data_IF_856603430872
#
_entry.id   IF_856603430872
#
_cell.length_a   1.000
_cell.length_b   1.000
_cell.length_c   1.000
_cell.angle_alpha   90.00
_cell.angle_beta   90.00
_cell.angle_gamma   90.00
#
_symmetry.space_group_name_H-M   'P 1'
#
loop_
_entity.id
_entity.type
_entity.pdbx_description
1 polymer ?
#
# COMPACT_ATOMS: atom_id res chain seq x y z
N UNK A 1 -28.44 -8.45 -37.39
CA UNK A 1 -26.89 -8.54 -38.14
C UNK A 1 -26.38 -6.66 -37.47
N UNK A 2 -25.45 -6.85 -36.73
CA UNK A 2 -25.07 -5.34 -36.19
C UNK A 2 -23.58 -4.80 -37.57
N UNK A 3 -24.04 -3.45 -38.23
CA UNK A 3 -23.87 -2.72 -38.76
C UNK A 3 -22.03 -2.99 -38.21
N UNK A 4 -20.65 -4.13 -38.89
CA UNK A 4 -19.56 -3.84 -38.61
C UNK A 4 -19.08 -2.40 -39.38
N UNK A 5 -19.10 -1.04 -38.33
CA UNK A 5 -18.62 -0.05 -39.26
C UNK A 5 -17.00 0.03 -38.91
N UNK A 6 -16.71 0.45 -40.09
CA UNK A 6 -14.85 0.07 -40.33
C UNK A 6 -14.39 0.82 -39.29
N UNK A 7 -15.44 2.11 -38.66
CA UNK A 7 -14.50 3.66 -37.66
C UNK A 7 -14.19 2.99 -36.39
N UNK A 8 -14.80 1.84 -36.39
CA UNK A 8 -14.72 0.97 -34.90
C UNK A 8 -13.80 0.11 -34.23
N UNK A 9 -13.18 -0.78 -36.12
CA UNK A 9 -12.56 -1.28 -35.93
C UNK A 9 -10.80 -0.41 -35.96
N UNK A 10 -11.23 0.89 -36.76
CA UNK A 10 -9.34 1.85 -37.04
C UNK A 10 -9.69 2.38 -35.56
N UNK A 11 -10.81 2.86 -34.32
CA UNK A 11 -10.46 3.27 -33.30
C UNK A 11 -9.99 2.35 -32.34
N UNK A 12 -10.13 0.74 -32.75
CA UNK A 12 -9.75 0.05 -31.50
C UNK A 12 -8.40 -0.82 -32.04
N UNK A 13 -7.84 -0.21 -33.75
CA UNK A 13 -6.81 -0.46 -34.06
C UNK A 13 -5.84 0.36 -33.53
N UNK A 14 -5.99 1.72 -33.56
CA UNK A 14 -5.30 2.80 -33.20
C UNK A 14 -5.56 2.31 -31.59
N UNK A 15 -5.96 2.19 -30.79
CA UNK A 15 -5.56 2.01 -29.53
C UNK A 15 -5.02 1.22 -29.27
N UNK A 16 -4.74 -0.01 -29.41
CA UNK A 16 -4.18 -1.27 -29.62
C UNK A 16 -2.75 -1.02 -29.74
N UNK A 17 -2.84 -0.26 -30.78
CA UNK A 17 -1.00 0.11 -31.23
C UNK A 17 -0.87 1.44 -30.09
N UNK A 18 -1.47 2.60 -29.60
CA UNK A 18 -1.33 3.35 -28.21
C UNK A 18 -0.71 2.34 -27.19
N UNK A 19 -1.47 1.16 -26.93
CA UNK A 19 -1.11 0.56 -25.76
C UNK A 19 0.49 -0.16 -25.72
N UNK A 20 0.86 -0.29 -27.14
CA UNK A 20 2.32 -1.03 -26.91
C UNK A 20 3.21 -0.32 -27.50
N UNK A 21 3.03 1.51 -27.46
CA UNK A 21 4.19 2.45 -27.41
C UNK A 21 4.30 3.20 -26.14
N UNK A 22 3.42 2.61 -24.78
CA UNK A 22 3.75 2.90 -23.72
C UNK A 22 4.66 1.69 -22.98
N UNK A 23 5.10 0.75 -23.41
CA UNK A 23 6.06 -0.18 -22.99
C UNK A 23 6.96 0.58 -22.96
N UNK A 24 7.42 1.47 -21.52
CA UNK A 24 8.51 2.11 -21.44
C UNK A 24 9.87 1.58 -22.12
N UNK A 25 10.75 2.34 -22.79
CA UNK A 25 12.07 1.82 -23.24
C UNK A 25 12.58 1.84 -21.67
N UNK A 26 12.92 0.11 -21.58
CA UNK A 26 14.55 -0.18 -20.30
C UNK A 26 15.02 0.51 -21.50
N UNK A 27 15.46 1.73 -20.77
CA UNK A 27 16.88 2.80 -21.34
C UNK A 27 17.71 1.29 -20.94
N UNK A 28 18.16 0.63 -22.26
CA UNK A 28 19.42 -0.22 -21.65
C UNK A 28 20.74 0.43 -21.37
N UNK A 29 20.75 0.72 -20.04
CA UNK A 29 21.94 1.83 -19.51
C UNK A 29 22.62 1.28 -20.18
N UNK A 30 23.47 1.72 -21.49
CA UNK A 30 24.72 1.69 -21.90
C UNK A 30 25.91 2.25 -20.65
N UNK A 31 25.27 1.54 -19.31
CA UNK A 31 26.72 1.97 -18.61
C UNK A 31 27.88 1.38 -18.96
N UNK A 32 29.00 1.93 -19.62
CA UNK A 32 30.36 0.93 -19.42
C UNK A 32 30.00 0.26 -18.38
N UNK A 33 30.74 -1.35 -18.03
CA UNK A 33 30.52 -2.10 -17.30
C UNK A 33 31.63 -1.14 -16.13
N UNK A 34 30.79 -0.78 -14.92
CA UNK A 34 31.47 -0.33 -14.21
C UNK A 34 31.45 -1.64 -13.21
N UNK A 35 32.25 -1.80 -12.74
CA UNK A 35 31.79 -3.43 -11.76
C UNK A 35 32.00 -2.88 -10.63
N UNK A 36 31.44 -3.14 -9.41
CA UNK A 36 31.99 -2.62 -8.20
C UNK A 36 33.09 -3.11 -7.38
N UNK A 37 33.50 -2.33 -6.97
CA UNK A 37 35.27 -3.04 -6.19
C UNK A 37 34.85 -3.79 -5.01
N UNK A 38 35.56 -5.49 -5.16
CA UNK A 38 35.61 -6.59 -3.93
C UNK A 38 36.65 -6.05 -2.98
N UNK A 39 36.69 -5.91 -1.93
CA UNK A 39 37.54 -5.85 -0.92
C UNK A 39 38.23 -7.19 -1.02
N UNK A 40 39.80 -7.09 -1.23
CA UNK A 40 40.34 -8.02 -1.29
C UNK A 40 40.89 -8.60 -2.25
N UNK A 41 40.67 -8.27 -3.52
CA UNK A 41 41.45 -8.65 -4.72
C UNK A 41 42.16 -7.83 -5.48
N UNK A 42 43.65 -8.46 -5.81
CA UNK A 42 44.61 -7.54 -6.33
C UNK A 42 43.69 -6.80 -7.36
N UNK A 43 43.71 -5.25 -7.68
CA UNK A 43 43.52 -4.20 -8.82
C UNK A 43 44.07 -4.78 -9.97
N UNK A 44 43.40 -5.04 -11.35
CA UNK A 44 43.92 -5.12 -12.30
C UNK A 44 43.21 -3.50 -13.35
N UNK A 45 44.79 -3.15 -14.03
CA UNK A 45 44.97 -1.99 -14.02
C UNK A 45 43.76 -1.62 -15.10
N UNK A 46 43.03 -2.17 -15.74
CA UNK A 46 42.09 -2.08 -17.06
C UNK A 46 41.09 -1.51 -16.73
N UNK A 47 40.14 -1.99 -15.36
CA UNK A 47 38.99 -2.17 -15.05
C UNK A 47 38.65 -0.44 -14.39
N UNK A 48 37.97 0.49 -14.68
CA UNK A 48 37.61 1.49 -13.28
C UNK A 48 36.39 0.32 -12.58
N UNK A 49 36.60 0.39 -11.30
CA UNK A 49 35.57 0.37 -10.61
C UNK A 49 35.51 1.23 -9.28
N UNK A 50 34.14 1.70 -9.02
CA UNK A 50 34.12 2.79 -7.82
C UNK A 50 33.35 2.15 -6.71
N UNK A 51 33.87 2.54 -5.66
CA UNK A 51 33.45 2.36 -4.16
C UNK A 51 32.19 2.59 -4.20
N UNK A 52 31.30 1.44 -3.91
CA UNK A 52 29.92 1.83 -3.55
C UNK A 52 30.27 1.46 -2.04
N UNK A 53 29.88 3.22 -1.82
CA UNK A 53 29.47 3.49 -0.39
C UNK A 53 28.27 2.51 -0.22
N UNK A 54 28.46 1.65 1.24
CA UNK A 54 26.88 1.15 1.51
C UNK A 54 26.57 1.98 2.14
N UNK A 55 24.74 2.28 1.36
CA UNK A 55 24.05 2.87 1.39
C UNK A 55 23.54 2.60 2.88
N UNK A 56 23.13 3.26 3.94
CA UNK A 56 22.76 3.26 5.33
C UNK A 56 21.69 2.36 4.96
N UNK A 57 21.69 1.26 5.80
CA UNK A 57 20.24 0.00 5.65
C UNK A 57 19.43 1.40 6.01
N UNK A 58 17.77 1.27 5.33
CA UNK A 58 16.84 2.06 5.83
C UNK A 58 16.55 1.93 7.34
N UNK A 59 16.07 2.59 7.77
CA UNK A 59 15.22 2.25 9.44
C UNK A 59 14.91 1.18 9.64
N UNK A 60 14.04 0.38 10.44
CA UNK A 60 13.60 -0.82 10.36
C UNK A 60 12.26 0.05 10.41
N UNK A 61 11.10 -0.47 9.83
CA UNK A 61 9.84 0.39 9.87
C UNK A 61 9.44 -0.10 11.13
N UNK A 62 8.86 1.37 11.94
CA UNK A 62 8.38 1.15 13.41
C UNK A 62 6.64 0.56 13.34
N UNK A 63 6.73 -0.92 12.86
CA UNK A 63 5.26 -1.11 12.93
C UNK A 63 4.52 -0.63 14.33
N UNK A 64 3.27 -0.45 14.01
CA UNK A 64 2.52 -0.48 15.12
C UNK A 64 2.40 -1.66 15.82
N UNK A 65 2.08 -1.24 17.58
CA UNK A 65 1.99 -2.36 18.34
C UNK A 65 0.34 -2.64 18.66
N UNK A 66 -0.38 -1.70 17.75
CA UNK A 66 -1.71 -2.22 17.95
C UNK A 66 -2.69 -1.17 17.11
N UNK A 67 -3.56 -1.89 16.28
CA UNK A 67 -4.78 -1.25 15.52
C UNK A 67 -5.12 -0.15 15.43
N UNK A 68 -6.30 -0.22 16.85
CA UNK A 68 -6.76 0.72 17.06
C UNK A 68 -6.71 2.21 17.50
N UNK A 69 -5.60 2.59 17.98
CA UNK A 69 -5.08 4.23 17.55
C UNK A 69 -5.01 5.10 16.40
N UNK A 70 -4.39 4.27 15.33
CA UNK A 70 -4.46 4.49 13.98
C UNK A 70 -5.40 4.84 12.98
N UNK A 71 -6.62 3.65 13.54
CA UNK A 71 -7.60 3.61 13.05
C UNK A 71 -9.05 4.63 13.36
N UNK A 72 -8.34 5.32 14.87
CA UNK A 72 -9.68 6.00 15.17
C UNK A 72 -9.13 7.11 14.75
N UNK A 73 -7.89 7.50 13.84
CA UNK A 73 -8.44 8.87 13.08
C UNK A 73 -8.97 8.63 11.75
N UNK A 74 -10.24 7.54 11.60
CA UNK A 74 -10.45 7.29 10.69
C UNK A 74 -12.15 7.66 11.44
N UNK A 75 -12.23 7.45 12.38
CA UNK A 75 -13.61 7.57 12.85
C UNK A 75 -14.38 9.53 12.24
N UNK A 76 -13.98 10.21 11.81
CA UNK A 76 -14.58 11.28 10.63
C UNK A 76 -15.56 10.63 9.43
N UNK A 77 -14.34 9.04 9.09
CA UNK A 77 -15.23 8.64 7.95
C UNK A 77 -16.51 8.30 8.33
N UNK A 78 -17.00 7.40 9.52
CA UNK A 78 -18.09 7.28 9.75
C UNK A 78 -19.08 7.51 8.73
N UNK A 79 -19.67 8.63 8.89
CA UNK A 79 -21.22 9.29 7.73
C UNK A 79 -21.09 8.45 6.55
N UNK A 80 -19.56 8.45 5.83
CA UNK A 80 -19.07 7.83 4.45
C UNK A 80 -19.13 6.50 4.24
N UNK A 81 -18.41 5.65 5.36
CA UNK A 81 -18.55 4.63 5.15
C UNK A 81 -19.47 3.68 5.79
N UNK A 82 -20.45 4.43 6.49
CA UNK A 82 -21.78 3.21 6.47
C UNK A 82 -22.97 3.90 5.93
N UNK A 83 -22.55 5.06 5.03
CA UNK A 83 -24.05 5.30 4.71
C UNK A 83 -23.69 5.72 3.11
N UNK A 84 -24.33 5.03 2.15
CA UNK A 84 -24.14 5.18 0.65
C UNK A 84 -24.59 5.95 -0.01
N UNK A 85 -25.63 7.03 0.26
CA UNK A 85 -25.75 8.34 0.10
C UNK A 85 -25.25 9.55 0.38
N UNK A 86 -24.16 9.45 1.05
CA UNK A 86 -22.95 10.40 1.46
C UNK A 86 -22.44 10.31 0.28
N UNK A 87 -22.00 10.99 -0.96
CA UNK A 87 -21.17 11.23 -2.00
C UNK A 87 -20.00 11.87 -1.95
N UNK A 88 -19.58 12.30 -0.73
CA UNK A 88 -17.80 13.00 -0.18
C UNK A 88 -17.33 12.40 0.97
N UNK A 89 -16.59 12.03 0.85
CA UNK A 89 -15.93 12.05 2.84
C UNK A 89 -15.50 13.78 2.89
N UNK A 90 -15.92 14.00 4.46
CA UNK A 90 -15.42 15.19 4.77
C UNK A 90 -13.71 15.28 4.74
N UNK A 91 -13.39 16.45 4.91
CA UNK A 91 -11.87 16.83 5.21
C UNK A 91 -11.00 16.15 5.99
N UNK A 92 -11.93 16.15 7.28
CA UNK A 92 -11.04 15.51 7.92
C UNK A 92 -10.85 14.22 8.06
N UNK A 93 -12.04 13.55 7.27
CA UNK A 93 -11.84 11.95 7.18
C UNK A 93 -10.59 11.78 5.99
N UNK A 94 -10.41 12.49 4.78
CA UNK A 94 -9.22 12.62 4.19
C UNK A 94 -7.94 12.76 5.13
N UNK A 95 -8.05 14.09 5.41
CA UNK A 95 -7.13 13.76 6.72
C UNK A 95 -6.52 13.25 7.80
N UNK A 96 -7.37 12.17 8.20
CA UNK A 96 -7.37 10.83 8.91
C UNK A 96 -6.76 10.04 8.17
N UNK A 97 -7.50 9.77 6.93
CA UNK A 97 -7.03 8.64 6.02
C UNK A 97 -5.21 8.72 5.83
N UNK A 98 -5.01 9.46 4.90
CA UNK A 98 -3.67 10.03 4.40
C UNK A 98 -2.63 10.50 5.73
N UNK A 99 -2.89 10.27 6.93
CA UNK A 99 -2.22 10.29 8.02
C UNK A 99 -2.12 8.77 8.53
N UNK A 100 -2.41 7.95 7.80
CA UNK A 100 -2.39 6.64 8.24
C UNK A 100 -1.58 6.11 6.93
N UNK A 101 -1.60 6.32 6.14
CA UNK A 101 -1.14 5.74 4.83
C UNK A 101 0.43 6.18 4.28
N UNK A 102 0.18 7.54 4.70
CA UNK A 102 1.39 8.47 4.50
C UNK A 102 2.38 8.86 5.76
N UNK A 103 2.57 8.33 6.40
CA UNK A 103 2.84 8.41 8.14
C UNK A 103 4.22 7.98 8.15
N UNK A 104 4.52 6.88 7.32
CA UNK A 104 6.07 6.34 7.20
C UNK A 104 6.08 5.08 8.51
N UNK A 105 5.29 5.33 9.42
CA UNK A 105 5.36 4.64 10.58
C UNK A 105 4.74 3.38 10.52
N UNK A 106 4.66 3.01 9.21
CA UNK A 106 3.67 1.41 8.93
C UNK A 106 2.43 1.44 9.44
N UNK A 107 1.57 2.49 9.90
CA UNK A 107 0.06 2.32 10.66
C UNK A 107 -0.31 1.81 9.17
N UNK A 108 0.12 1.87 7.92
CA UNK A 108 -0.85 1.41 6.56
C UNK A 108 -1.20 -0.06 6.80
N UNK A 109 -0.58 -1.07 7.47
CA UNK A 109 -0.83 -2.20 8.44
C UNK A 109 -2.58 -2.59 8.82
N UNK A 110 -2.72 -1.34 9.39
CA UNK A 110 -3.82 -1.35 10.21
C UNK A 110 -4.85 -1.10 9.11
N UNK A 111 -4.82 -0.42 8.19
CA UNK A 111 -6.69 -0.51 6.90
C UNK A 111 -6.29 -1.97 6.33
N UNK A 112 -5.81 -3.32 7.09
CA UNK A 112 -5.79 -4.43 6.75
C UNK A 112 -7.29 -4.92 7.63
N UNK A 113 -7.13 -4.20 8.56
CA UNK A 113 -8.61 -4.86 9.92
C UNK A 113 -10.04 -3.55 8.96
N UNK A 114 -9.49 -2.68 8.30
CA UNK A 114 -10.60 -2.03 7.75
C UNK A 114 -11.59 -3.36 6.33
N UNK A 115 -10.44 -3.27 5.74
CA UNK A 115 -11.13 -4.49 4.31
C UNK A 115 -11.47 -5.76 5.27
N UNK A 116 -10.82 -6.61 6.05
CA UNK A 116 -11.65 -7.39 6.76
C UNK A 116 -13.00 -7.46 7.29
N UNK A 117 -13.13 -6.02 7.32
CA UNK A 117 -14.39 -5.73 8.50
C UNK A 117 -14.08 -5.52 10.00
N UNK A 118 -13.06 -5.92 10.36
CA UNK A 118 -12.98 -5.65 11.94
C UNK A 118 -12.74 -4.50 12.62
N UNK A 119 -12.82 -3.11 12.03
CA UNK A 119 -13.03 -2.13 12.14
C UNK A 119 -14.41 -2.18 12.32
N UNK A 120 -15.53 -2.75 12.57
CA UNK A 120 -17.06 -2.64 12.47
C UNK A 120 -17.34 -2.19 13.85
N UNK A 121 -16.26 -2.33 15.10
CA UNK A 121 -16.35 -2.44 16.82
C UNK A 121 -15.82 -0.71 16.91
N UNK A 122 -15.94 0.01 15.84
CA UNK A 122 -15.36 1.15 15.89
C UNK A 122 -16.14 2.18 15.27
N UNK A 123 -17.44 1.94 14.30
CA UNK A 123 -18.15 2.69 13.38
C UNK A 123 -19.77 2.51 14.13
N UNK A 124 -20.45 3.55 13.91
CA UNK A 124 -21.65 4.09 14.72
C UNK A 124 -22.82 2.81 13.78
N UNK A 125 -22.12 2.35 12.64
CA UNK A 125 -23.36 1.43 11.93
C UNK A 125 -22.33 0.40 11.19
N UNK A 126 -23.08 -0.49 10.24
CA UNK A 126 -22.06 -1.78 10.04
C UNK A 126 -21.19 -0.88 8.67
N UNK A 127 -20.38 -1.30 8.14
CA UNK A 127 -18.95 -0.95 7.21
C UNK A 127 -19.98 -1.51 6.02
N UNK A 128 -19.71 -0.35 4.87
CA UNK A 128 -19.76 -0.99 3.68
C UNK A 128 -18.66 -0.61 2.91
N UNK A 129 -18.33 -2.06 3.12
CA UNK A 129 -16.56 -2.24 2.47
C UNK A 129 -16.34 -1.73 1.16
N UNK A 130 -17.50 -1.44 -0.02
CA UNK A 130 -17.42 -1.07 -1.43
C UNK A 130 -16.45 0.59 -1.07
N UNK A 131 -17.11 0.89 0.11
CA UNK A 131 -16.62 2.69 0.22
C UNK A 131 -15.13 2.84 0.98
N UNK A 132 -14.64 1.70 1.70
CA UNK A 132 -13.21 1.58 2.05
C UNK A 132 -12.24 2.27 0.63
N UNK A 133 -12.46 1.30 -0.26
CA UNK A 133 -12.10 1.21 -1.88
C UNK A 133 -12.02 2.37 -2.78
N UNK A 134 -13.15 3.57 -1.89
CA UNK A 134 -13.49 4.91 -2.73
C UNK A 134 -13.09 6.09 -2.00
N UNK A 135 -12.04 5.77 -0.79
CA UNK A 135 -11.40 6.41 -0.16
C UNK A 135 -10.14 6.95 -0.78
N UNK A 136 -9.50 6.75 -1.53
CA UNK A 136 -8.87 5.85 -2.17
C UNK A 136 -8.24 7.23 -3.45
N UNK A 137 -9.09 7.09 -4.25
CA UNK A 137 -9.33 8.41 -5.25
C UNK A 137 -10.04 9.64 -4.87
N UNK A 138 -11.70 8.91 -3.57
CA UNK A 138 -12.12 10.71 -3.23
C UNK A 138 -11.04 11.58 -2.27
N UNK A 139 -9.88 10.71 -1.45
CA UNK A 139 -9.37 11.68 -1.04
C UNK A 139 -7.37 11.93 -1.82
N UNK A 140 -7.90 11.93 -3.03
CA UNK A 140 -6.69 11.55 -3.79
C UNK A 140 -5.59 10.97 -2.94
N UNK A 141 -5.30 9.95 -2.79
CA UNK A 141 -4.46 8.84 -2.12
C UNK A 141 -3.96 8.07 -3.17
N UNK A 142 -3.27 7.21 -3.22
CA UNK A 142 -2.87 5.54 -3.99
C UNK A 142 -2.30 4.74 -2.90
N UNK A 143 -3.54 4.06 -2.32
CA UNK A 143 -3.41 2.63 -1.88
C UNK A 143 -3.42 1.68 -2.86
N UNK A 144 -2.50 1.22 -3.51
CA UNK A 144 -2.94 -0.27 -4.43
C UNK A 144 -3.70 -0.90 -3.41
N UNK A 145 -4.10 -2.04 -4.57
CA UNK A 145 -4.80 -3.37 -4.12
C UNK A 145 -3.67 -4.51 -3.32
N UNK A 146 -2.27 -4.18 -3.96
CA UNK A 146 -1.15 -4.90 -3.80
C UNK A 146 -0.55 -4.94 -2.01
N UNK A 147 -0.93 -3.41 -1.68
CA UNK A 147 -0.73 -3.22 -0.54
C UNK A 147 -1.88 -4.09 0.23
N UNK A 148 -2.93 -3.87 -0.10
CA UNK A 148 -3.90 -4.94 0.77
C UNK A 148 -3.89 -6.42 0.96
N UNK A 149 -3.43 -7.01 -0.20
CA UNK A 149 -2.68 -8.24 -0.51
C UNK A 149 -1.45 -8.71 0.64
N UNK A 150 -0.90 -7.50 1.02
CA UNK A 150 0.20 -7.46 2.25
C UNK A 150 -0.60 -7.90 3.38
N UNK A 151 -2.21 -7.96 3.52
CA UNK A 151 -2.98 -8.45 4.79
C UNK A 151 -2.27 -9.51 5.08
N UNK A 152 -2.15 -10.53 3.75
CA UNK A 152 -2.60 -11.88 4.41
C UNK A 152 -0.54 -12.20 4.29
N UNK A 153 0.44 -11.82 3.97
CA UNK A 153 1.64 -11.84 4.06
C UNK A 153 2.73 -11.27 4.53
N UNK A 154 2.14 -10.14 5.73
CA UNK A 154 2.54 -9.73 7.33
C UNK A 154 1.79 -9.81 8.27
N UNK A 155 2.03 -9.87 9.33
CA UNK A 155 1.97 -9.98 10.65
C UNK A 155 1.23 -8.24 11.12
N UNK A 156 -0.61 -8.70 10.71
CA UNK A 156 -0.97 -7.16 10.94
C UNK A 156 -1.38 -7.38 12.80
N UNK A 157 -0.75 -5.99 12.89
CA UNK A 157 -1.23 -6.27 14.66
C UNK A 157 -2.39 -6.05 14.95
N UNK A 158 -2.40 -6.60 16.53
CA UNK A 158 -4.02 -6.78 16.93
C UNK A 158 -4.84 -5.32 17.32
N UNK A 159 -6.03 -5.39 17.29
CA UNK A 159 -7.08 -4.48 17.55
C UNK A 159 -7.38 -3.72 18.47
N UNK A 160 -6.29 -4.22 20.00
CA UNK A 160 -6.33 -3.61 20.64
C UNK A 160 -5.33 -4.21 21.27
N UNK A 161 -4.19 -3.69 22.44
CA UNK A 161 -3.25 -4.39 22.98
C UNK A 161 -3.52 -5.36 23.61
N UNK A 162 -2.80 -6.48 23.88
CA UNK A 162 -2.91 -7.44 24.67
C UNK A 162 -2.66 -7.25 25.80
N UNK A 163 -3.59 -7.35 26.79
CA UNK A 163 -3.17 -7.54 28.46
C UNK A 163 -1.80 -8.38 28.45
N UNK A 164 -0.68 -7.72 28.85
CA UNK A 164 0.14 -8.74 30.17
C UNK A 164 -0.74 -9.13 30.82
N UNK A 165 -0.66 -10.39 30.63
CA UNK A 165 -1.72 -11.30 32.04
C UNK A 165 -2.69 -12.23 31.93
N UNK A 166 -2.64 -12.98 30.23
CA UNK A 166 -3.22 -14.42 30.44
C UNK A 166 -2.01 -15.65 30.06
N UNK A 167 -1.14 -15.61 30.89
CA UNK A 167 -0.68 -17.03 31.10
C UNK A 167 -1.19 -17.62 31.61
N UNK A 168 -1.90 -18.69 30.69
CA UNK A 168 -2.54 -19.73 31.06
C UNK A 168 -1.47 -20.25 32.29
N UNK A 169 -1.79 -20.72 33.26
CA UNK A 169 -1.78 -21.61 33.58
C UNK A 169 -1.12 -22.87 33.82
N UNK A 170 -0.01 -23.49 34.05
CA UNK A 170 0.58 -25.20 33.32
C UNK A 170 -0.36 -25.73 33.36
N UNK A 171 -0.75 -26.64 32.53
CA UNK A 171 -1.20 -27.89 32.73
C UNK A 171 -1.27 -28.48 34.49
N UNK A 172 -1.80 -28.85 35.33
CA UNK A 172 -1.60 -29.86 36.42
C UNK A 172 -1.38 -31.37 36.10
N UNK A 173 0.18 -31.38 36.59
CA UNK A 173 0.45 -32.81 36.85
C UNK A 173 -0.10 -33.64 37.61
#
# INVERSE_FOLDING_TARGET
MAPRNKSFLIALLVAALAVSLHLQPSAAIRIPALIPCIPGLPKIPFIPCYDVEPSPLPPPLKTPSECRTPLMKLMPCAGYLTNASVSKPPSACCQGFDSIVNSGDGEGICLCHVGNGDIGQLLPAPLNIARIFRLTPDCDNDIRLEEFAECNMNDVPPMTPSSPGKVAPPPAS
#
